data_IF_254898580523
#
_entry.id   IF_254898580523
#
_cell.length_a   1.000
_cell.length_b   1.000
_cell.length_c   1.000
_cell.angle_alpha   90.00
_cell.angle_beta   90.00
_cell.angle_gamma   90.00
#
_symmetry.space_group_name_H-M   'P 1'
#
loop_
_entity.id
_entity.type
_entity.pdbx_description
1 polymer ?
#
# COMPACT_ATOMS: atom_id res chain seq x y z
N UNK A 1 -3.43 19.19 -17.58
CA UNK A 1 -4.22 18.35 -17.27
C UNK A 1 -4.76 17.38 -15.94
N UNK A 2 -5.61 17.40 -15.75
CA UNK A 2 -6.03 15.95 -14.22
C UNK A 2 -4.96 15.21 -13.65
N UNK A 3 -4.40 15.61 -13.22
CA UNK A 3 -3.67 14.93 -11.91
C UNK A 3 -4.44 13.82 -11.01
N UNK A 4 -4.91 12.69 -11.82
CA UNK A 4 -5.49 11.48 -10.63
C UNK A 4 -5.10 10.51 -9.95
N UNK A 5 -5.11 10.49 -9.17
CA UNK A 5 -4.90 9.32 -8.31
C UNK A 5 -5.90 8.50 -8.09
N UNK A 6 -5.98 6.99 -8.32
CA UNK A 6 -6.90 5.73 -7.88
C UNK A 6 -6.46 5.23 -7.16
N UNK A 7 -6.77 5.08 -5.71
CA UNK A 7 -6.80 4.22 -4.61
C UNK A 7 -7.68 3.00 -4.79
N UNK A 8 -7.18 2.08 -4.27
CA UNK A 8 -7.69 0.68 -4.15
C UNK A 8 -7.36 0.01 -3.09
N UNK A 9 -8.13 -0.74 -2.92
CA UNK A 9 -7.93 -1.85 -1.50
C UNK A 9 -7.45 -2.82 -2.04
N UNK A 10 -6.37 -2.89 -1.78
CA UNK A 10 -5.58 -4.25 -3.22
C UNK A 10 -5.52 -4.20 -4.18
N UNK A 11 -4.71 -5.11 -4.68
CA UNK A 11 -4.64 -5.13 -6.66
C UNK A 11 -6.49 -5.53 -7.37
N UNK A 12 -7.53 -6.09 -6.73
CA UNK A 12 -7.92 -6.62 -7.12
C UNK A 12 -8.81 -5.89 -8.71
N UNK A 13 -8.81 -4.61 -8.15
CA UNK A 13 -9.95 -4.11 -8.56
C UNK A 13 -8.64 -2.88 -9.93
N UNK A 14 -7.63 -3.31 -9.71
CA UNK A 14 -6.70 -2.16 -10.83
C UNK A 14 -6.92 -2.75 -11.98
N UNK A 15 -6.50 -3.73 -12.08
CA UNK A 15 -6.46 -4.42 -13.64
C UNK A 15 -8.24 -3.94 -14.55
N UNK A 16 -9.29 -4.65 -13.85
CA UNK A 16 -10.67 -4.48 -14.44
C UNK A 16 -10.73 -2.34 -14.76
N UNK A 17 -9.96 -1.55 -13.96
CA UNK A 17 -10.19 -0.40 -13.75
C UNK A 17 -9.00 0.09 -15.29
N UNK A 18 -8.27 -0.41 -15.03
CA UNK A 18 -7.09 -0.67 -16.64
C UNK A 18 -8.47 -1.00 -17.61
N UNK A 19 -8.79 -1.67 -17.79
CA UNK A 19 -9.42 -2.56 -19.00
C UNK A 19 -10.41 -1.84 -19.09
N UNK A 20 -11.11 -0.87 -18.06
CA UNK A 20 -12.25 0.32 -18.29
C UNK A 20 -11.68 1.35 -18.71
N UNK A 21 -10.75 1.56 -19.16
CA UNK A 21 -9.59 2.85 -19.35
C UNK A 21 -9.97 4.06 -18.60
N UNK A 22 -10.12 3.93 -17.17
CA UNK A 22 -10.15 4.76 -16.37
C UNK A 22 -8.68 5.51 -16.12
N UNK A 23 -8.78 7.28 -16.28
CA UNK A 23 -7.60 7.71 -16.11
C UNK A 23 -7.24 7.70 -14.96
N UNK A 24 -5.44 8.26 -14.98
CA UNK A 24 -5.10 8.50 -13.68
C UNK A 24 -3.94 7.39 -12.96
N UNK A 25 -3.20 7.94 -12.12
CA UNK A 25 -2.07 6.74 -11.52
C UNK A 25 -2.95 5.92 -10.51
N UNK A 26 -2.67 4.43 -10.23
CA UNK A 26 -3.46 3.29 -9.59
C UNK A 26 -2.28 3.30 -8.40
N UNK A 27 -2.63 3.67 -6.90
CA UNK A 27 -2.40 2.62 -5.64
C UNK A 27 -3.00 2.20 -5.11
N UNK A 28 -2.77 0.44 -5.54
CA UNK A 28 -3.46 -0.54 -4.56
C UNK A 28 -2.77 -0.33 -3.46
N UNK A 29 -3.49 -0.23 -2.00
CA UNK A 29 -3.47 -0.61 -0.71
C UNK A 29 -2.93 -1.67 -0.20
N UNK A 30 -1.41 -2.32 0.05
CA UNK A 30 -1.56 -3.63 0.53
C UNK A 30 -1.49 -3.51 2.02
N UNK A 31 -1.47 -2.54 2.66
CA UNK A 31 -1.27 -2.41 4.15
C UNK A 31 -2.92 -2.74 5.22
N UNK A 32 -2.91 -3.48 5.94
CA UNK A 32 -4.09 -3.94 6.18
C UNK A 32 -4.45 -3.46 7.39
N UNK A 33 -5.01 -2.05 6.91
CA UNK A 33 -5.46 -1.20 7.75
C UNK A 33 -6.56 -1.28 9.08
N UNK A 34 -6.77 -2.62 9.37
CA UNK A 34 -8.02 -2.83 10.51
C UNK A 34 -7.28 -3.72 11.42
N UNK A 35 -5.84 -4.62 11.29
CA UNK A 35 -5.50 -5.14 11.63
C UNK A 35 -3.66 -4.76 11.92
N UNK A 36 -3.68 -5.10 13.68
CA UNK A 36 -1.69 -4.61 13.71
C UNK A 36 -1.76 -3.33 14.26
N UNK A 37 -0.28 -2.87 14.52
CA UNK A 37 -0.10 -1.53 15.78
C UNK A 37 0.02 -0.14 14.33
N UNK A 38 -0.74 0.75 15.38
CA UNK A 38 -0.27 2.22 14.54
C UNK A 38 0.18 2.40 15.71
N UNK A 39 1.33 2.76 16.02
CA UNK A 39 1.20 3.67 17.18
C UNK A 39 1.50 5.08 17.09
N UNK A 40 1.34 5.96 17.72
CA UNK A 40 1.19 7.64 17.63
C UNK A 40 2.48 7.88 17.70
N UNK A 41 3.09 8.72 17.09
CA UNK A 41 4.01 9.89 17.38
C UNK A 41 4.84 9.18 16.28
N UNK A 42 4.64 8.69 15.75
CA UNK A 42 5.80 8.21 14.74
C UNK A 42 5.93 8.68 13.07
N UNK A 43 7.51 8.87 12.72
CA UNK A 43 7.19 9.59 11.33
C UNK A 43 6.77 8.53 10.26
N UNK A 44 6.54 8.71 8.88
CA UNK A 44 5.74 7.54 8.05
C UNK A 44 6.67 6.10 7.82
N UNK A 45 8.05 6.88 7.63
CA UNK A 45 9.05 5.74 7.44
C UNK A 45 9.16 4.88 8.51
N UNK A 46 9.17 5.39 9.54
CA UNK A 46 9.11 4.37 11.06
C UNK A 46 7.69 4.06 11.10
N UNK A 47 6.95 4.64 11.07
CA UNK A 47 5.61 3.66 10.95
C UNK A 47 5.34 2.80 9.71
N UNK A 48 5.91 2.72 8.38
CA UNK A 48 5.63 1.94 7.38
C UNK A 48 6.57 0.99 7.66
N UNK A 49 8.00 1.07 8.35
CA UNK A 49 8.76 0.34 8.82
C UNK A 49 7.94 -0.80 10.06
N UNK A 50 7.13 -0.38 10.78
CA UNK A 50 6.50 -0.74 12.10
C UNK A 50 5.22 -1.87 11.00
N UNK A 51 4.44 -1.34 10.38
CA UNK A 51 3.35 -1.96 9.56
C UNK A 51 3.87 -2.84 8.48
N UNK A 52 4.79 -2.94 8.00
CA UNK A 52 6.00 -3.36 7.22
C UNK A 52 6.04 -4.86 7.31
N UNK A 53 6.97 -4.84 9.27
CA UNK A 53 6.89 -6.03 10.24
C UNK A 53 5.78 -6.71 10.31
N UNK A 54 4.94 -6.02 10.24
CA UNK A 54 3.64 -6.18 11.29
C UNK A 54 3.34 -7.96 10.39
N UNK A 55 2.98 -6.97 8.86
CA UNK A 55 2.29 -8.04 7.65
C UNK A 55 3.28 -8.82 7.69
N UNK A 56 4.20 -8.66 7.19
CA UNK A 56 5.64 -9.89 7.45
C UNK A 56 5.49 -11.11 8.29
N UNK A 57 5.40 -10.71 10.09
CA UNK A 57 4.78 -11.39 11.47
C UNK A 57 3.91 -12.48 11.27
N UNK A 58 2.99 -11.87 10.09
CA UNK A 58 1.76 -12.56 9.68
C UNK A 58 1.67 -13.79 8.94
N UNK A 59 2.59 -13.47 8.23
CA UNK A 59 2.69 -14.53 7.24
C UNK A 59 2.01 -14.06 5.60
N UNK A 60 2.11 -12.80 5.67
CA UNK A 60 1.15 -12.35 4.12
C UNK A 60 1.62 -11.82 3.29
N UNK A 61 3.01 -11.78 3.56
CA UNK A 61 3.64 -11.38 2.23
C UNK A 61 5.05 -11.46 2.53
N UNK A 62 5.78 -11.47 1.18
CA UNK A 62 7.27 -12.18 1.70
C UNK A 62 7.97 -10.97 1.86
N UNK A 63 9.33 -10.72 2.93
CA UNK A 63 9.55 -9.59 3.42
C UNK A 63 10.07 -8.48 2.48
N UNK A 64 10.89 -9.10 1.34
CA UNK A 64 11.57 -7.87 0.70
C UNK A 64 10.43 -7.47 -0.31
N UNK A 65 9.27 -8.28 -0.75
CA UNK A 65 8.33 -7.53 -1.53
C UNK A 65 7.74 -6.53 -0.67
N UNK A 66 7.33 -7.11 0.83
CA UNK A 66 6.43 -5.58 1.54
C UNK A 66 6.97 -4.52 1.79
N UNK A 67 8.70 -4.68 2.38
CA UNK A 67 8.98 -3.49 2.60
C UNK A 67 9.06 -3.08 1.24
N UNK A 68 9.18 -3.06 0.12
CA UNK A 68 9.28 -2.58 -1.39
C UNK A 68 7.85 -1.88 -1.62
N UNK A 69 7.16 -2.32 -1.33
CA UNK A 69 5.50 -2.23 -1.61
C UNK A 69 5.26 -0.86 -0.47
N UNK A 70 5.69 -0.75 0.76
CA UNK A 70 5.65 0.28 1.22
C UNK A 70 6.23 1.54 1.04
N UNK A 71 7.99 1.28 0.73
CA UNK A 71 8.98 2.44 0.09
C UNK A 71 7.75 2.97 -1.56
N UNK A 72 7.80 2.11 -2.30
CA UNK A 72 6.80 2.71 -3.67
C UNK A 72 5.65 3.17 -3.45
N UNK A 73 5.00 3.02 -2.23
CA UNK A 73 3.55 3.44 -1.79
C UNK A 73 4.01 4.89 -1.22
N UNK A 74 5.11 4.88 -0.57
CA UNK A 74 5.38 6.52 0.38
C UNK A 74 5.95 7.67 -0.82
N UNK A 75 6.62 7.08 -1.89
CA UNK A 75 7.02 7.81 -2.70
C UNK A 75 5.90 8.23 -3.88
N UNK A 76 4.09 8.18 -4.05
CA UNK A 76 3.91 8.71 -5.15
C UNK A 76 3.06 9.75 -4.58
#
# INVERSE_FOLDING_TARGET
>A
MRNILNITNGDSSVEIMKKAEIPGKFLPWRDVLHDGPVPEGLVLEELSRVRSEFIVSRGWGEPEVVKRDFIERDNV
#
